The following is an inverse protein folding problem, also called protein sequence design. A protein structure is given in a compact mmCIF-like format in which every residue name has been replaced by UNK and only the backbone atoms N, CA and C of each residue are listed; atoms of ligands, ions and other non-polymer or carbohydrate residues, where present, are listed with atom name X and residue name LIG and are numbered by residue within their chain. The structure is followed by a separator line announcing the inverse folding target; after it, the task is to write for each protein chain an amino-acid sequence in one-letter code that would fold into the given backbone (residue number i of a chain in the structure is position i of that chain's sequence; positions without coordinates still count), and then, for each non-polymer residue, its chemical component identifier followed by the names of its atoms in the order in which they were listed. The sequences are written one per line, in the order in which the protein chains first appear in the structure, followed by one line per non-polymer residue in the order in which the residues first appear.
data_IF_927008614342
#
_entry.id   IF_927008614342
#
_cell.length_a   1.000
_cell.length_b   1.000
_cell.length_c   1.000
_cell.angle_alpha   90.00
_cell.angle_beta   90.00
_cell.angle_gamma   90.00
#
_symmetry.space_group_name_H-M   'P 1'
#
loop_
_entity.id
_entity.type
_entity.pdbx_description
1 polymer ?
#
# COMPACT_ATOMS: atom_id res chain seq x y z
N UNK A 1 -3.91 6.44 -32.70
CA UNK A 1 -4.18 6.78 -31.54
C UNK A 1 -3.64 5.61 -30.67
N UNK A 2 -2.28 5.84 -30.22
CA UNK A 2 -1.28 5.19 -29.47
C UNK A 2 -1.72 5.02 -28.22
N UNK A 3 -2.47 3.25 -27.93
CA UNK A 3 -2.92 3.19 -26.48
C UNK A 3 -1.84 3.10 -25.33
N UNK A 4 -1.66 4.07 -24.36
CA UNK A 4 -1.02 4.22 -23.04
C UNK A 4 -0.94 3.28 -22.42
N UNK A 5 -2.33 2.36 -22.25
CA UNK A 5 -2.12 1.40 -21.70
C UNK A 5 -1.50 0.01 -21.71
N UNK A 6 -0.52 -0.07 -22.75
CA UNK A 6 0.00 -1.12 -22.91
C UNK A 6 1.25 -1.26 -22.45
N UNK A 7 1.82 -0.45 -21.49
CA UNK A 7 3.15 -0.73 -20.93
C UNK A 7 2.49 -1.12 -18.90
N UNK A 8 3.65 -2.15 -19.03
CA UNK A 8 3.65 -2.31 -17.50
C UNK A 8 5.19 -1.55 -16.64
N UNK A 9 4.28 -0.44 -16.13
CA UNK A 9 5.87 -0.20 -15.63
C UNK A 9 5.54 0.02 -13.53
N UNK A 10 7.29 -0.51 -13.48
CA UNK A 10 7.31 -1.08 -12.09
C UNK A 10 8.55 -0.25 -11.78
N UNK A 11 8.15 0.67 -10.20
CA UNK A 11 9.50 1.28 -10.22
C UNK A 11 10.24 -0.01 -9.41
N UNK A 12 11.43 0.43 -9.64
CA UNK A 12 12.80 -0.61 -9.80
C UNK A 12 13.22 -0.83 -7.91
N UNK A 13 12.43 0.35 -6.93
CA UNK A 13 12.86 0.33 -5.75
C UNK A 13 11.94 -0.44 -4.83
N UNK A 14 10.83 -1.50 -5.60
CA UNK A 14 10.09 -2.31 -5.10
C UNK A 14 11.11 -3.47 -5.19
N UNK A 15 11.43 -3.82 -6.08
CA UNK A 15 12.32 -5.09 -6.66
C UNK A 15 13.24 -5.10 -5.28
N UNK A 16 14.30 -4.29 -5.48
CA UNK A 16 15.38 -3.71 -4.80
C UNK A 16 14.87 -4.25 -3.30
N UNK A 17 13.98 -3.59 -2.90
CA UNK A 17 14.04 -3.57 -1.89
C UNK A 17 13.49 -5.11 -1.24
N UNK A 18 12.59 -6.12 -2.24
CA UNK A 18 12.18 -7.61 -1.68
C UNK A 18 13.66 -8.04 -1.94
N UNK A 19 14.85 -7.73 -3.06
CA UNK A 19 15.64 -8.89 -3.08
C UNK A 19 16.41 -8.28 -1.66
N UNK A 20 16.85 -7.05 -1.41
CA UNK A 20 17.61 -7.16 -0.08
C UNK A 20 16.99 -7.34 1.00
N UNK A 21 15.60 -7.96 1.64
CA UNK A 21 14.71 -8.71 2.66
C UNK A 21 15.44 -9.90 2.36
N UNK A 22 15.41 -11.03 0.93
CA UNK A 22 16.29 -11.79 0.77
C UNK A 22 14.97 -12.84 0.09
N UNK A 23 14.08 -11.62 -0.13
CA UNK A 23 13.14 -12.62 -1.43
C UNK A 23 13.39 -12.50 -2.71
N UNK A 24 12.44 -12.94 -3.61
CA UNK A 24 12.70 -13.16 -5.01
C UNK A 24 11.54 -12.55 -5.54
N UNK A 25 11.45 -11.34 -6.27
CA UNK A 25 10.55 -10.08 -6.71
C UNK A 25 9.83 -10.80 -8.37
N UNK A 26 8.51 -11.12 -8.33
CA UNK A 26 7.87 -12.02 -9.03
C UNK A 26 7.03 -10.77 -9.73
N UNK A 27 7.13 -9.74 -10.98
CA UNK A 27 5.98 -8.77 -11.62
C UNK A 27 4.66 -9.82 -12.00
N UNK A 28 3.26 -9.71 -11.51
CA UNK A 28 2.07 -10.30 -11.52
C UNK A 28 1.80 -9.01 -12.80
N UNK A 29 1.66 -9.62 -14.07
CA UNK A 29 0.77 -8.83 -15.37
C UNK A 29 -0.83 -8.70 -14.19
N UNK A 30 -1.84 -8.16 -15.01
CA UNK A 30 -3.27 -7.91 -14.27
C UNK A 30 -3.56 -9.59 -14.60
N UNK A 31 -4.17 -9.83 -13.39
CA UNK A 31 -4.71 -11.08 -13.16
C UNK A 31 -6.32 -11.43 -13.24
N UNK A 32 -7.00 -12.57 -13.95
CA UNK A 32 -8.15 -12.20 -14.45
C UNK A 32 -8.47 -13.74 -13.36
N UNK A 33 -10.28 -14.13 -13.38
CA UNK A 33 -11.18 -15.04 -12.62
C UNK A 33 -9.97 -16.59 -13.23
N UNK A 34 -9.26 -16.56 -14.53
CA UNK A 34 -9.42 -17.84 -14.97
C UNK A 34 -7.29 -18.06 -14.65
N UNK A 35 -7.03 -16.90 -14.14
CA UNK A 35 -5.58 -16.53 -14.11
C UNK A 35 -5.02 -16.71 -12.80
N UNK A 36 -5.59 -16.06 -11.68
CA UNK A 36 -5.35 -15.21 -10.45
C UNK A 36 -5.10 -16.67 -9.28
N UNK A 37 -5.76 -17.66 -9.58
CA UNK A 37 -4.84 -19.06 -8.77
C UNK A 37 -3.79 -19.68 -8.85
N UNK A 38 -3.57 -19.82 -10.71
CA UNK A 38 -1.96 -20.14 -11.42
C UNK A 38 -1.25 -18.90 -10.69
N UNK A 39 -1.28 -17.63 -10.64
CA UNK A 39 -0.40 -16.71 -10.36
C UNK A 39 0.21 -16.74 -9.05
N UNK A 40 -1.15 -17.12 -8.06
CA UNK A 40 -0.75 -17.14 -6.64
C UNK A 40 0.10 -18.48 -6.21
N UNK A 41 -0.39 -19.33 -6.98
CA UNK A 41 0.81 -20.91 -7.11
C UNK A 41 2.13 -20.75 -7.18
N UNK A 42 2.61 -19.69 -7.29
CA UNK A 42 3.82 -19.65 -7.29
C UNK A 42 4.44 -18.44 -6.67
N UNK A 43 3.89 -18.07 -6.10
CA UNK A 43 4.75 -16.66 -5.33
C UNK A 43 4.18 -17.43 -3.53
N UNK A 44 4.97 -16.58 -2.42
CA UNK A 44 4.73 -16.97 -0.89
C UNK A 44 4.04 -15.82 -0.29
N UNK A 45 3.95 -14.74 -1.48
CA UNK A 45 3.35 -13.62 -0.74
C UNK A 45 3.04 -12.46 -2.03
N UNK A 46 2.21 -11.68 -1.58
CA UNK A 46 1.35 -10.31 -2.35
C UNK A 46 2.04 -8.72 -2.00
N UNK A 47 2.99 -8.72 -2.45
CA UNK A 47 2.57 -6.92 -2.63
C UNK A 47 2.05 -6.02 -3.39
N UNK A 48 1.13 -5.17 -2.71
CA UNK A 48 0.23 -4.61 -3.75
C UNK A 48 0.64 -3.09 -4.00
N UNK A 49 1.61 -2.30 -4.71
CA UNK A 49 2.28 -1.38 -5.64
C UNK A 49 1.72 -0.39 -5.04
N UNK A 50 2.45 0.92 -4.96
CA UNK A 50 1.71 2.29 -5.39
C UNK A 50 1.36 3.09 -6.91
N UNK A 51 0.42 3.63 -7.48
CA UNK A 51 0.49 4.41 -8.31
C UNK A 51 -0.39 5.04 -8.43
N UNK A 52 -1.09 5.03 -9.71
CA UNK A 52 -2.45 6.01 -9.77
C UNK A 52 -3.65 5.86 -9.20
N UNK A 53 -4.66 6.74 -9.06
CA UNK A 53 -5.76 6.98 -8.10
C UNK A 53 -6.69 5.61 -8.35
N UNK A 54 -7.64 5.19 -7.10
CA UNK A 54 -7.81 4.08 -7.08
C UNK A 54 -9.62 4.96 -7.55
N UNK A 55 -10.39 4.23 -8.79
CA UNK A 55 -11.83 4.24 -9.11
C UNK A 55 -12.54 4.75 -7.52
N UNK A 56 -13.39 5.62 -7.74
CA UNK A 56 -14.60 5.86 -6.53
C UNK A 56 -15.63 5.01 -6.66
N UNK A 57 -16.09 4.69 -8.20
CA UNK A 57 -16.83 3.96 -8.14
C UNK A 57 -17.29 2.26 -7.38
N UNK A 58 -15.66 1.97 -7.09
CA UNK A 58 -15.62 0.70 -6.27
C UNK A 58 -15.78 0.99 -4.77
N UNK A 59 -15.85 2.14 -4.06
CA UNK A 59 -16.31 2.41 -3.16
C UNK A 59 -17.28 3.28 -2.84
N UNK A 60 -18.20 3.50 -3.65
CA UNK A 60 -19.43 3.75 -3.95
C UNK A 60 -19.72 5.27 -3.78
N UNK A 61 -18.41 6.18 -4.30
CA UNK A 61 -18.62 7.74 -4.56
C UNK A 61 -18.75 7.97 -5.58
N UNK A 62 -18.70 9.18 -5.85
CA UNK A 62 -18.43 10.18 -7.27
C UNK A 62 -17.20 10.70 -7.23
N UNK A 63 -16.87 10.95 -8.35
CA UNK A 63 -15.03 11.24 -8.28
C UNK A 63 -15.20 13.03 -7.81
N UNK A 64 -14.10 12.79 -7.14
CA UNK A 64 -13.88 14.44 -6.59
C UNK A 64 -13.43 15.01 -7.73
N UNK A 65 -12.98 16.58 -7.85
CA UNK A 65 -12.63 17.24 -8.92
C UNK A 65 -11.48 17.20 -9.38
N UNK A 66 -10.71 16.83 -8.43
CA UNK A 66 -9.15 16.60 -8.34
C UNK A 66 -8.77 14.87 -8.48
N UNK A 67 -9.40 14.10 -8.60
CA UNK A 67 -9.45 12.96 -8.90
C UNK A 67 -8.09 12.89 -10.37
N UNK A 68 -7.33 12.08 -9.71
CA UNK A 68 -6.22 11.83 -10.93
C UNK A 68 -6.36 10.96 -12.23
N UNK A 69 -5.48 9.75 -12.61
CA UNK A 69 -5.61 9.10 -13.72
C UNK A 69 -6.22 7.60 -12.65
N UNK A 70 -7.02 7.28 -13.25
CA UNK A 70 -7.83 5.73 -12.61
C UNK A 70 -7.25 4.74 -14.11
N UNK A 71 -7.21 3.60 -13.54
CA UNK A 71 -6.98 2.62 -14.37
C UNK A 71 -7.88 0.97 -13.93
N UNK A 72 -8.71 1.16 -14.10
CA UNK A 72 -9.86 0.10 -13.59
C UNK A 72 -9.66 -1.02 -14.12
N UNK A 73 -8.77 -1.98 -14.95
CA UNK A 73 -8.27 -3.05 -15.55
C UNK A 73 -6.87 -3.42 -14.37
N UNK A 74 -6.53 -2.40 -13.62
CA UNK A 74 -5.54 -2.41 -12.53
C UNK A 74 -6.14 -2.52 -11.15
N UNK A 75 -7.18 -2.38 -10.88
CA UNK A 75 -8.31 -1.75 -9.72
C UNK A 75 -8.86 -3.32 -10.02
N UNK A 76 -9.49 -3.96 -10.37
CA UNK A 76 -10.46 -5.34 -11.09
C UNK A 76 -9.52 -6.29 -10.21
N UNK A 77 -8.00 -6.22 -10.89
CA UNK A 77 -7.08 -7.17 -10.97
C UNK A 77 -6.66 -7.20 -9.34
N UNK A 78 -6.25 -6.07 -8.89
CA UNK A 78 -5.88 -5.91 -7.61
C UNK A 78 -6.24 -6.19 -6.55
N UNK A 79 -7.89 -6.11 -6.82
CA UNK A 79 -8.82 -6.22 -5.59
C UNK A 79 -9.00 -8.10 -6.19
N UNK A 80 -9.10 -8.40 -7.27
CA UNK A 80 -9.02 -9.70 -7.21
C UNK A 80 -8.10 -10.85 -6.37
N UNK A 81 -6.35 -10.65 -6.98
CA UNK A 81 -5.22 -10.88 -5.89
C UNK A 81 -5.46 -11.14 -4.50
N UNK A 82 -6.30 -9.20 -4.34
CA UNK A 82 -6.04 -9.10 -2.81
C UNK A 82 -7.17 -10.24 -1.93
N UNK A 83 -8.22 -10.65 -2.41
CA UNK A 83 -9.33 -11.38 -2.49
C UNK A 83 -8.94 -12.90 -1.89
N UNK A 84 -8.23 -13.36 -3.16
CA UNK A 84 -7.99 -14.79 -3.48
C UNK A 84 -6.70 -14.97 -2.55
N UNK A 85 -5.52 -13.87 -2.06
CA UNK A 85 -4.44 -13.74 -1.14
C UNK A 85 -4.61 -14.29 -0.28
N UNK A 86 -5.86 -12.90 0.30
CA UNK A 86 -6.99 -12.88 1.81
C UNK A 86 -7.11 -14.75 2.62
N UNK A 87 -7.90 -15.09 1.37
CA UNK A 87 -8.90 -16.56 1.63
C UNK A 87 -7.92 -17.53 1.73
N UNK A 88 -6.44 -17.43 0.86
CA UNK A 88 -5.78 -18.23 1.52
C UNK A 88 -4.42 -18.24 2.07
N UNK A 89 -4.67 -17.00 3.49
CA UNK A 89 -3.81 -15.97 4.55
C UNK A 89 -2.28 -16.22 4.05
N UNK A 90 -2.46 -15.76 2.92
CA UNK A 90 -0.74 -15.71 2.12
C UNK A 90 -0.62 -14.29 2.50
N UNK A 91 0.23 -14.22 3.22
CA UNK A 91 1.15 -12.30 3.39
C UNK A 91 1.31 -11.91 2.39
N UNK A 92 0.48 -10.69 3.37
CA UNK A 92 -0.08 -9.32 2.32
C UNK A 92 0.74 -8.05 2.67
N UNK A 93 1.46 -7.27 2.17
CA UNK A 93 1.76 -5.95 1.96
C UNK A 93 1.45 -4.51 1.00
N UNK A 94 0.68 -4.13 1.56
CA UNK A 94 0.18 -2.92 0.95
C UNK A 94 0.82 -1.22 0.48
N UNK A 95 1.46 -0.78 -0.20
CA UNK A 95 2.48 0.74 -0.61
C UNK A 95 1.55 1.52 -0.97
N UNK A 96 1.28 2.95 -0.37
CA UNK A 96 0.46 3.71 -0.96
C UNK A 96 -1.20 3.20 -1.55
N UNK A 97 -1.08 3.41 -2.98
CA UNK A 97 -2.38 2.72 -3.46
C UNK A 97 -2.59 1.23 -2.76
N UNK A 98 -1.38 0.39 -2.77
CA UNK A 98 -1.72 -0.96 -2.41
C UNK A 98 -2.65 -0.79 -0.58
N UNK A 99 -2.27 0.15 -0.03
CA UNK A 99 -2.99 0.67 1.43
C UNK A 99 -4.70 0.72 0.94
N UNK A 100 -4.63 1.73 0.33
CA UNK A 100 -6.00 1.96 -0.18
C UNK A 100 -7.00 1.19 -1.19
N UNK A 101 -6.42 0.60 -1.90
CA UNK A 101 -6.99 -0.97 -2.22
C UNK A 101 -7.25 -2.05 -1.20
N UNK A 102 -6.21 -2.31 -0.24
CA UNK A 102 -6.97 -2.75 0.60
C UNK A 102 -7.54 -2.39 1.43
N UNK A 103 -7.72 -1.08 1.87
CA UNK A 103 -9.29 -0.98 2.62
C UNK A 103 -10.44 -0.71 1.59
N UNK A 104 -10.65 -0.77 0.12
CA UNK A 104 -11.88 -0.84 -0.79
C UNK A 104 -11.77 -2.32 -0.58
N UNK A 105 -11.28 -3.26 -0.63
CA UNK A 105 -11.43 -4.87 -0.46
C UNK A 105 -12.17 -5.24 0.59
N UNK A 106 -12.40 -4.66 1.43
CA UNK A 106 -12.77 -4.59 2.85
C UNK A 106 -14.03 -3.65 3.13
N UNK A 107 -14.46 -3.69 2.22
CA UNK A 107 -15.59 -2.33 1.72
C UNK A 107 -15.31 -0.80 2.82
N UNK A 108 -13.94 -0.22 2.54
CA UNK A 108 -13.28 1.07 3.24
C UNK A 108 -14.01 1.83 2.32
N UNK A 109 -13.56 2.98 2.74
CA UNK A 109 -13.58 4.03 1.57
C UNK A 109 -12.17 5.12 1.62
N UNK A 110 -11.81 6.03 0.66
CA UNK A 110 -10.32 6.44 0.46
C UNK A 110 -10.93 8.32 0.14
N UNK A 111 -10.14 8.77 1.25
CA UNK A 111 -9.99 10.51 0.95
C UNK A 111 -9.50 10.79 -0.24
N UNK A 112 -10.44 11.14 -1.01
CA UNK A 112 -10.16 11.41 -2.50
C UNK A 112 -9.22 12.62 -2.69
N UNK A 113 -8.84 13.44 -2.01
CA UNK A 113 -8.00 14.81 -1.97
C UNK A 113 -7.74 15.15 -0.71
N UNK A 114 -6.88 14.88 -0.20
CA UNK A 114 -6.48 15.21 1.43
C UNK A 114 -5.85 16.99 1.33
N UNK A 115 -5.83 17.84 0.58
CA UNK A 115 -6.07 19.53 1.25
C UNK A 115 -7.12 19.70 0.90
N UNK A 116 -8.42 18.89 0.15
CA UNK A 116 -9.91 19.77 0.39
C UNK A 116 -10.58 18.96 0.82
N UNK A 117 -10.38 17.62 1.81
CA UNK A 117 -11.08 16.91 2.91
C UNK A 117 -10.49 16.80 3.97
N UNK A 118 -9.58 16.79 4.36
CA UNK A 118 -9.07 17.19 5.93
C UNK A 118 -8.43 18.60 6.11
N UNK A 119 -8.81 18.97 7.14
CA UNK A 119 -8.80 20.28 7.66
C UNK A 119 -7.48 20.61 8.56
N UNK A 120 -6.84 21.45 8.46
CA UNK A 120 -5.68 21.54 8.70
C UNK A 120 -4.37 20.52 8.38
N UNK A 121 -4.69 20.21 7.18
CA UNK A 121 -4.05 18.68 6.06
C UNK A 121 -2.45 19.12 6.40
N UNK A 122 -1.19 18.40 6.98
CA UNK A 122 -0.19 18.30 6.72
C UNK A 122 0.22 18.62 4.93
N UNK A 123 1.41 18.46 4.82
CA UNK A 123 2.10 17.80 3.14
C UNK A 123 2.52 16.70 3.12
N UNK A 124 1.22 15.87 2.30
CA UNK A 124 1.58 15.00 2.12
C UNK A 124 2.11 14.54 0.53
N UNK A 125 1.99 15.72 -0.14
CA UNK A 125 2.87 15.83 -1.23
C UNK A 125 4.03 16.45 -1.99
N UNK A 126 5.02 15.77 -1.25
CA UNK A 126 6.62 16.36 -0.63
C UNK A 126 7.54 17.05 -1.98
N UNK A 127 7.79 18.19 -2.30
CA UNK A 127 8.33 18.40 -3.73
C UNK A 127 10.04 17.95 -3.54
N UNK A 128 10.50 17.33 -2.49
CA UNK A 128 11.49 17.09 -1.85
C UNK A 128 12.20 15.72 -2.60
N UNK A 129 13.39 15.46 -2.82
CA UNK A 129 13.92 13.87 -3.21
C UNK A 129 13.28 12.80 -2.66
N UNK A 130 12.21 11.67 -3.26
CA UNK A 130 11.98 10.09 -3.20
C UNK A 130 12.54 9.75 -1.38
N UNK A 131 13.71 9.57 -1.23
CA UNK A 131 14.42 9.38 -0.27
C UNK A 131 14.60 10.23 0.90
N UNK A 132 14.10 11.80 0.80
CA UNK A 132 13.94 12.32 1.90
C UNK A 132 12.70 12.26 3.04
N UNK A 133 13.09 12.19 4.00
CA UNK A 133 11.99 12.07 4.98
C UNK A 133 11.23 13.47 5.48
N UNK A 134 9.73 13.15 5.37
CA UNK A 134 8.85 14.09 5.23
C UNK A 134 8.38 14.96 6.58
N UNK A 135 7.31 13.73 7.18
CA UNK A 135 6.78 13.75 8.75
C UNK A 135 6.94 12.90 9.53
N UNK A 136 5.68 13.57 10.50
CA UNK A 136 6.15 11.79 11.22
C UNK A 136 4.89 11.10 11.58
N UNK A 137 5.36 9.76 11.53
CA UNK A 137 3.67 9.34 11.90
C UNK A 137 4.28 8.18 13.24
N UNK A 138 2.89 8.29 14.10
CA UNK A 138 2.66 7.58 15.29
C UNK A 138 2.22 5.96 15.08
N UNK A 139 3.27 5.15 15.64
CA UNK A 139 2.73 3.59 15.67
C UNK A 139 1.24 3.47 16.47
N UNK A 140 0.65 2.96 16.25
CA UNK A 140 -1.19 2.34 17.45
C UNK A 140 -0.65 1.66 18.02
N UNK A 141 -0.80 0.13 16.96
CA UNK A 141 -0.41 -1.50 17.02
C UNK A 141 0.31 -2.23 17.55
N UNK A 142 0.38 -2.98 18.26
CA UNK A 142 0.89 -4.20 18.75
C UNK A 142 2.12 -4.72 17.53
N UNK A 143 1.58 -4.86 16.57
CA UNK A 143 2.12 -5.41 15.26
C UNK A 143 3.23 -4.25 14.54
N UNK A 144 2.58 -3.18 14.68
CA UNK A 144 3.50 -2.35 14.11
C UNK A 144 4.12 -1.98 14.78
N UNK A 145 4.16 -2.29 16.07
CA UNK A 145 5.34 -1.79 16.95
C UNK A 145 6.55 -2.76 16.88
N UNK A 146 5.89 -4.06 16.91
CA UNK A 146 7.07 -5.24 16.65
C UNK A 146 7.87 -5.02 15.33
N UNK A 147 6.97 -4.70 14.18
CA UNK A 147 7.60 -3.97 12.93
C UNK A 147 8.59 -3.40 12.65
N UNK A 148 8.23 -2.27 13.32
CA UNK A 148 9.09 -0.94 13.58
C UNK A 148 10.15 -0.49 14.81
N UNK A 149 9.99 -1.42 15.82
CA UNK A 149 10.48 -1.00 17.04
C UNK A 149 10.70 0.30 17.72
N UNK A 150 9.84 1.00 17.23
CA UNK A 150 9.14 2.21 17.48
C UNK A 150 7.82 3.23 17.66
N UNK A 151 7.47 3.73 18.67
CA UNK A 151 6.42 4.85 18.24
C UNK A 151 5.72 5.48 17.45
N UNK A 152 7.35 6.18 17.24
CA UNK A 152 7.18 7.68 16.37
C UNK A 152 8.69 7.82 15.59
N UNK A 153 8.41 8.17 14.01
CA UNK A 153 9.53 7.86 13.42
C UNK A 153 9.17 9.17 11.80
N UNK A 154 10.19 9.13 11.46
CA UNK A 154 9.98 10.24 9.67
C UNK A 154 9.70 9.35 8.77
N UNK A 155 8.81 9.27 7.98
CA UNK A 155 8.33 8.64 6.49
C UNK A 155 8.52 10.07 5.17
N UNK A 156 8.79 9.48 4.07
CA UNK A 156 8.88 10.20 2.58
C UNK A 156 7.27 10.22 2.48
N UNK A 157 6.55 11.01 1.45
CA UNK A 157 5.54 11.17 1.34
C UNK A 157 5.07 11.38 -0.03
N UNK A 158 4.25 10.90 -0.59
CA UNK A 158 4.09 11.07 -2.32
C UNK A 158 2.18 10.98 -2.14
N UNK A 159 1.47 11.15 -1.94
CA UNK A 159 0.28 11.06 -1.78
C UNK A 159 -0.33 12.23 -1.84
N UNK A 160 -1.69 12.22 -2.51
CA UNK A 160 -2.96 13.22 -2.17
C UNK A 160 -4.06 12.69 -1.66
N UNK A 161 -4.16 11.07 -1.86
CA UNK A 161 -5.01 10.39 -1.35
C UNK A 161 -5.29 9.68 0.03
N UNK A 162 -5.57 9.29 0.47
CA UNK A 162 -5.52 8.76 1.77
C UNK A 162 -6.34 7.91 2.38
N UNK A 163 -6.35 6.15 3.02
CA UNK A 163 -7.47 5.34 3.29
C UNK A 163 -8.34 6.66 4.10
N UNK A 164 -9.82 5.93 4.05
CA UNK A 164 -10.92 7.18 4.70
C UNK A 164 -11.42 6.46 5.66
N UNK A 165 -12.59 5.95 5.89
CA UNK A 165 -13.11 5.25 6.27
C UNK A 165 -12.82 3.67 6.32
N UNK A 166 -12.43 3.01 7.62
CA UNK A 166 -12.17 1.65 7.26
C UNK A 166 -12.60 0.66 7.21
N UNK A 167 -11.84 0.00 6.31
CA UNK A 167 -13.09 -1.72 5.97
C UNK A 167 -13.01 -2.76 7.01
N UNK A 168 -13.89 -3.31 6.82
CA UNK A 168 -14.34 -4.18 8.10
C UNK A 168 -12.86 -5.09 8.12
N UNK A 169 -12.64 -5.22 9.47
CA UNK A 169 -11.69 -6.02 9.98
C UNK A 169 -10.34 -5.66 9.94
N UNK A 170 -10.16 -4.42 9.31
CA UNK A 170 -9.24 -2.91 9.42
C UNK A 170 -9.22 -2.24 10.25
N UNK A 171 -7.86 -2.34 11.27
CA UNK A 171 -7.51 -1.46 12.47
C UNK A 171 -6.59 -0.54 11.80
N UNK A 172 -6.46 1.10 12.37
CA UNK A 172 -5.81 1.69 12.41
C UNK A 172 -4.57 1.58 12.95
N UNK A 173 -3.79 1.72 12.49
CA UNK A 173 -1.81 1.10 12.63
C UNK A 173 -1.07 2.09 13.05
N UNK A 174 -1.16 3.05 11.78
CA UNK A 174 -0.28 4.27 12.29
C UNK A 174 -0.85 5.75 11.47
N UNK A 175 -0.71 6.90 11.65
CA UNK A 175 -1.55 7.85 11.91
C UNK A 175 -0.58 9.06 11.95
N UNK A 176 -0.49 9.97 10.50
CA UNK A 176 0.14 11.19 10.57
C UNK A 176 -0.53 12.06 11.91
N UNK A 177 0.18 13.67 12.35
CA UNK A 177 -0.21 14.38 13.02
C UNK A 177 -1.66 14.98 12.75
N UNK A 178 -2.28 15.27 11.97
CA UNK A 178 -3.41 15.71 10.79
C UNK A 178 -4.28 14.87 11.28
N UNK A 179 -4.00 13.65 11.56
CA UNK A 179 -5.21 12.39 11.34
C UNK A 179 -5.14 11.69 10.47
N UNK A 180 -4.18 11.73 9.45
CA UNK A 180 -4.44 11.30 7.94
C UNK A 180 -3.74 9.49 8.80
N UNK A 181 -4.36 8.49 7.73
CA UNK A 181 -3.96 7.16 7.44
C UNK A 181 -3.12 7.09 7.19
N UNK A 182 -2.05 6.22 8.16
CA UNK A 182 -0.70 6.36 7.43
C UNK A 182 -0.31 4.84 7.57
N UNK A 183 -1.11 4.13 8.60
CA UNK A 183 -0.85 2.43 8.55
C UNK A 183 -2.42 1.91 8.67
N UNK A 184 -2.32 0.63 8.02
CA UNK A 184 -3.85 -0.19 8.66
C UNK A 184 -3.16 -1.88 8.63
N UNK A 185 -3.82 -2.62 9.29
CA UNK A 185 -3.58 -3.99 9.64
C UNK A 185 -5.23 -4.44 9.42
N UNK A 186 -5.16 -5.98 9.48
CA UNK A 186 -5.93 -6.78 9.53
C UNK A 186 -5.87 -7.22 10.79
N UNK A 187 -6.67 -7.37 11.52
CA UNK A 187 -6.79 -7.83 13.36
C UNK A 187 -6.55 -9.42 12.78
N UNK A 188 -7.69 -10.02 12.27
CA UNK A 188 -7.28 -11.97 11.87
C UNK A 188 -6.59 -12.18 11.58
N UNK A 189 -5.77 -11.40 10.45
CA UNK A 189 -5.04 -11.95 9.20
C UNK A 189 -3.34 -12.09 9.58
N UNK A 190 -2.96 -13.33 10.20
CA UNK A 190 -1.41 -13.33 10.25
C UNK A 190 -0.53 -12.21 9.35
N UNK A 191 -0.51 -11.78 8.97
CA UNK A 191 0.31 -11.55 7.83
C UNK A 191 -0.31 -9.94 6.98
N UNK A 192 -1.13 -9.31 7.14
CA UNK A 192 -2.32 -8.12 6.33
C UNK A 192 -1.92 -6.84 6.36
N UNK A 193 -0.53 -6.33 5.93
CA UNK A 193 0.01 -5.16 6.44
C UNK A 193 -0.46 -3.94 5.73
N UNK A 194 -1.01 -2.52 5.47
CA UNK A 194 -0.26 -1.39 4.23
C UNK A 194 0.18 -0.58 5.02
N UNK A 195 1.01 0.31 4.44
CA UNK A 195 1.36 1.43 4.97
C UNK A 195 0.72 3.00 3.62
N UNK A 196 0.76 3.96 3.90
CA UNK A 196 0.48 5.13 2.79
C UNK A 196 1.68 5.96 2.49
N UNK A 197 2.81 5.57 2.92
CA UNK A 197 4.40 6.24 2.64
C UNK A 197 5.00 5.85 1.47
N UNK A 198 6.03 6.31 0.96
CA UNK A 198 6.68 4.71 0.04
C UNK A 198 7.94 4.39 0.71
N UNK A 199 8.19 3.44 1.86
CA UNK A 199 9.22 2.66 2.27
C UNK A 199 9.87 2.06 0.61
N UNK A 200 9.74 1.75 -0.01
CA UNK A 200 10.39 1.60 -1.37
C UNK A 200 11.64 2.37 -1.89
N UNK A 201 11.30 3.33 -1.63
CA UNK A 201 12.92 4.73 -1.56
C UNK A 201 13.23 4.92 -0.82
N UNK A 202 13.12 4.39 0.66
CA UNK A 202 13.89 4.68 1.55
C UNK A 202 14.90 3.21 1.95
N UNK A 203 14.44 1.80 1.45
CA UNK A 203 15.04 0.85 2.17
C UNK A 203 16.55 0.81 1.66
N UNK A 204 16.47 1.05 -0.01
CA UNK A 204 17.44 0.76 -0.44
C UNK A 204 18.84 1.83 -0.42
N UNK A 205 18.27 3.11 0.41
CA UNK A 205 19.76 3.62 0.42
C UNK A 205 19.53 3.57 2.37
N UNK A 206 19.20 2.78 3.02
CA UNK A 206 19.38 2.31 4.28
C UNK A 206 18.61 2.78 5.46
N UNK A 207 17.30 3.14 5.08
CA UNK A 207 16.45 3.42 6.30
C UNK A 207 16.18 2.07 7.37
N UNK A 208 16.29 2.73 8.52
CA UNK A 208 16.26 1.25 9.32
C UNK A 208 14.21 1.02 9.15
N UNK A 209 13.88 1.65 9.08
CA UNK A 209 12.18 1.54 9.26
C UNK A 209 11.71 0.35 8.20
N UNK A 210 11.90 1.41 6.90
CA UNK A 210 11.91 0.93 5.77
C UNK A 210 12.31 -0.43 5.48
N UNK A 211 13.36 -0.95 5.76
CA UNK A 211 14.14 -2.01 5.80
C UNK A 211 13.26 -3.14 6.36
N UNK A 212 13.02 -2.70 8.06
CA UNK A 212 12.43 -3.85 8.83
C UNK A 212 11.05 -4.07 8.18
N UNK A 213 9.96 -2.94 7.74
CA UNK A 213 9.31 -3.44 7.27
C UNK A 213 9.01 -4.85 5.79
N UNK A 214 10.21 -4.51 4.88
CA UNK A 214 10.37 -5.46 3.87
C UNK A 214 10.82 -6.91 4.54
N UNK A 215 11.74 -6.62 5.51
CA UNK A 215 12.88 -7.70 6.34
C UNK A 215 11.05 -8.84 7.11
N UNK A 216 10.08 -8.22 7.37
CA UNK A 216 9.09 -8.46 8.57
C UNK A 216 8.38 -9.27 7.28
N UNK A 217 7.99 -8.53 6.06
CA UNK A 217 6.68 -9.15 4.71
C UNK A 217 7.70 -10.31 4.49
N UNK A 218 9.04 -10.37 4.45
CA UNK A 218 9.28 -11.81 3.40
C UNK A 218 9.82 -12.61 4.42
N UNK A 219 9.88 -12.43 5.63
CA UNK A 219 9.97 -13.07 7.15
C UNK A 219 8.38 -14.14 6.92
N UNK A 220 7.67 -13.36 6.51
CA UNK A 220 5.83 -13.97 6.86
C UNK A 220 5.50 -15.02 5.62
N UNK A 221 6.53 -14.48 4.62
CA UNK A 221 6.85 -15.22 3.22
C UNK A 221 7.18 -16.99 3.54
N UNK A 222 8.45 -16.79 4.67
CA UNK A 222 8.89 -17.90 4.45
C UNK A 222 7.78 -19.18 5.45
N UNK A 223 7.73 -20.24 4.75
CA UNK A 223 6.98 -21.40 5.50
C UNK A 223 7.97 -22.03 6.25
#
# INVERSE_FOLDING_TARGET
MYDVDRKLDINNAYLESVEQAGGIPICIPNATEETVEALLSIVDGLLLIGGDDVDPFLFGEEPHQKIGRTVRQRDDSDLLLMKHAFEKQMPILGVCRGAQIMNVAFSGTIIQDIPSQVENALGHKQASKRGALAHNVEVLTPKFKEIFEDDVFRVNTFHHQSVGELGKGLVLSAVAKDGVVEGIEHESHPYCVAVQWHPEELAPVGDVYAQRLFNSFVDACKK
#
